data_IF_413067451200
#
_entry.id   IF_413067451200
#
_cell.length_a   1.000
_cell.length_b   1.000
_cell.length_c   1.000
_cell.angle_alpha   90.00
_cell.angle_beta   90.00
_cell.angle_gamma   90.00
#
_symmetry.space_group_name_H-M   'P 1'
#
loop_
_entity.id
_entity.type
_entity.pdbx_description
1 polymer ?
#
# COMPACT_ATOMS: atom_id res chain seq x y z
N UNK A 1 1.63 -5.81 -6.79
CA UNK A 1 1.44 -5.52 -8.25
C UNK A 1 0.66 -5.96 -8.93
N UNK A 2 0.94 -7.48 -9.27
CA UNK A 2 -0.92 -7.93 -9.97
C UNK A 2 -2.02 -7.41 -9.59
N UNK A 3 -2.64 -7.34 -8.28
CA UNK A 3 -3.92 -7.02 -8.08
C UNK A 3 -3.67 -5.12 -8.06
N UNK A 4 -2.67 -4.52 -7.81
CA UNK A 4 -2.75 -2.93 -8.06
C UNK A 4 -2.92 -2.85 -9.85
N UNK A 5 -2.36 -3.84 -10.53
CA UNK A 5 -2.85 -3.30 -11.78
C UNK A 5 -4.33 -3.71 -12.64
N UNK A 6 -4.41 -4.47 -11.99
CA UNK A 6 -6.25 -5.03 -12.02
C UNK A 6 -6.80 -3.82 -11.05
N UNK A 7 -6.58 -2.99 -9.83
CA UNK A 7 -7.67 -2.44 -9.49
C UNK A 7 -7.39 -0.80 -10.41
N UNK A 8 -6.18 -0.76 -10.99
CA UNK A 8 -6.24 0.45 -11.59
C UNK A 8 -7.44 0.28 -13.19
N UNK A 9 -6.92 -1.01 -13.00
CA UNK A 9 -7.76 -1.15 -14.43
C UNK A 9 -9.48 -1.26 -14.43
N UNK A 10 -9.94 -1.88 -13.71
CA UNK A 10 -11.37 -2.05 -13.20
C UNK A 10 -11.78 -0.45 -12.95
N UNK A 11 -10.51 0.27 -11.88
CA UNK A 11 -11.79 1.66 -11.50
C UNK A 11 -11.70 2.50 -12.86
N UNK A 12 -10.47 2.24 -13.88
CA UNK A 12 -10.64 2.70 -15.06
C UNK A 12 -12.07 2.46 -15.77
N UNK A 13 -12.39 1.54 -16.22
CA UNK A 13 -13.69 0.75 -16.80
C UNK A 13 -14.61 1.37 -15.74
N UNK A 14 -14.68 1.34 -14.91
CA UNK A 14 -15.67 2.02 -13.94
C UNK A 14 -16.28 3.50 -14.28
N UNK A 15 -15.11 4.16 -14.45
CA UNK A 15 -14.96 5.57 -14.85
C UNK A 15 -15.54 5.53 -16.30
N UNK A 16 -15.22 5.36 -16.78
CA UNK A 16 -15.55 5.38 -18.64
C UNK A 16 -16.65 5.18 -18.41
N UNK A 17 -17.45 4.10 -17.66
CA UNK A 17 -19.04 3.23 -18.18
C UNK A 17 -19.87 4.11 -17.50
N UNK A 18 -18.98 5.16 -16.37
CA UNK A 18 -19.97 6.10 -15.49
C UNK A 18 -19.81 7.42 -16.77
N UNK A 19 -18.64 7.88 -17.15
CA UNK A 19 -19.15 9.17 -18.74
C UNK A 19 -19.80 8.39 -19.39
N UNK A 20 -19.93 7.48 -19.78
CA UNK A 20 -20.86 6.74 -21.20
C UNK A 20 -22.26 7.20 -20.70
N UNK A 21 -22.30 5.86 -19.50
CA UNK A 21 -23.79 6.33 -18.80
C UNK A 21 -24.15 7.94 -18.27
N UNK A 22 -23.15 9.06 -18.30
CA UNK A 22 -23.98 10.30 -18.00
C UNK A 22 -24.15 10.98 -19.50
N UNK A 23 -23.28 10.67 -19.94
CA UNK A 23 -23.44 11.42 -21.59
C UNK A 23 -24.94 11.24 -22.18
N UNK A 24 -25.08 9.87 -22.08
CA UNK A 24 -26.30 9.19 -22.54
C UNK A 24 -27.28 10.21 -21.44
N UNK A 25 -27.50 9.89 -20.59
CA UNK A 25 -27.95 10.36 -19.40
C UNK A 25 -29.02 11.71 -19.60
N UNK A 26 -28.21 12.37 -21.02
CA UNK A 26 -28.77 13.78 -20.83
C UNK A 26 -28.90 14.13 -22.59
N UNK A 27 -28.57 12.95 -23.33
CA UNK A 27 -29.37 13.25 -24.93
C UNK A 27 -30.72 12.87 -24.91
N UNK A 28 -31.23 13.63 -25.80
CA UNK A 28 -32.67 14.63 -26.57
C UNK A 28 -33.07 13.11 -27.07
N UNK A 29 -34.67 12.84 -26.18
CA UNK A 29 -34.94 11.82 -27.70
C UNK A 29 -34.85 10.27 -26.41
N UNK A 30 -34.42 10.36 -25.53
CA UNK A 30 -34.60 9.44 -24.76
C UNK A 30 -36.05 8.68 -24.17
N UNK A 31 -36.87 7.74 -24.00
CA UNK A 31 -37.55 7.44 -23.34
C UNK A 31 -37.31 7.71 -21.44
N UNK A 32 -38.94 8.06 -21.10
CA UNK A 32 -38.73 7.89 -19.94
C UNK A 32 -37.99 6.62 -18.74
N UNK A 33 -38.06 5.46 -19.51
CA UNK A 33 -38.07 3.93 -19.09
C UNK A 33 -36.26 3.86 -19.10
N UNK A 34 -35.70 4.09 -20.50
CA UNK A 34 -34.41 4.62 -20.90
C UNK A 34 -33.63 5.27 -19.60
N UNK A 35 -34.38 6.63 -19.39
CA UNK A 35 -33.82 7.69 -18.38
C UNK A 35 -33.98 7.06 -17.06
N UNK A 36 -34.40 6.00 -16.52
CA UNK A 36 -34.77 5.55 -15.47
C UNK A 36 -33.51 4.37 -15.57
N UNK A 37 -33.02 3.81 -16.13
CA UNK A 37 -32.20 2.62 -16.09
C UNK A 37 -31.07 3.42 -16.51
N UNK A 38 -30.78 4.47 -17.01
CA UNK A 38 -29.28 5.16 -17.22
C UNK A 38 -29.08 6.03 -15.79
N UNK A 39 -30.23 6.32 -14.98
CA UNK A 39 -30.15 6.81 -13.56
C UNK A 39 -29.37 5.57 -12.64
N UNK A 40 -29.91 4.48 -12.99
CA UNK A 40 -29.54 2.88 -11.76
C UNK A 40 -28.47 2.45 -12.44
N UNK A 41 -28.43 2.98 -13.62
CA UNK A 41 -26.66 1.93 -13.73
C UNK A 41 -25.62 3.37 -13.39
N UNK A 42 -25.98 4.53 -13.64
CA UNK A 42 -25.46 5.46 -12.92
C UNK A 42 -24.62 5.19 -11.30
N UNK A 43 -25.99 5.37 -10.89
CA UNK A 43 -25.66 4.91 -9.12
C UNK A 43 -25.33 3.98 -8.94
N UNK A 44 -25.48 2.35 -9.21
CA UNK A 44 -24.41 1.34 -9.46
C UNK A 44 -23.40 1.11 -9.27
N UNK A 45 -23.08 2.10 -10.73
CA UNK A 45 -21.76 2.44 -11.20
C UNK A 45 -20.31 3.29 -10.00
N UNK A 46 -21.48 4.48 -9.40
CA UNK A 46 -20.69 4.95 -8.23
C UNK A 46 -20.27 4.17 -7.47
N UNK A 47 -21.44 3.66 -6.71
CA UNK A 47 -21.36 2.56 -5.41
C UNK A 47 -20.44 1.84 -5.81
N UNK A 48 -20.40 1.04 -6.94
CA UNK A 48 -19.13 -0.20 -7.10
C UNK A 48 -17.62 0.82 -7.35
N UNK A 49 -17.52 2.02 -7.57
CA UNK A 49 -16.40 2.66 -7.80
C UNK A 49 -15.97 3.07 -6.06
N UNK A 50 -17.26 3.71 -5.58
CA UNK A 50 -16.79 3.66 -4.10
C UNK A 50 -16.03 2.80 -3.08
N UNK A 51 -16.87 1.42 -3.44
CA UNK A 51 -16.74 0.27 -2.41
C UNK A 51 -15.06 -0.26 -3.51
N UNK A 52 -14.81 -0.03 -4.69
CA UNK A 52 -13.37 -0.31 -4.91
C UNK A 52 -12.05 0.68 -4.21
N UNK A 53 -12.57 1.61 -4.34
CA UNK A 53 -11.70 2.82 -3.78
C UNK A 53 -11.52 2.33 -2.12
N UNK A 54 -12.20 1.86 -1.49
CA UNK A 54 -12.50 1.58 -0.27
C UNK A 54 -11.53 -0.15 0.34
N UNK A 55 -12.30 -0.55 -0.68
CA UNK A 55 -11.04 -1.67 -1.00
C UNK A 55 -9.36 -1.67 -1.14
N UNK A 56 -9.36 -0.67 -2.10
CA UNK A 56 -7.80 -0.34 -2.80
C UNK A 56 -7.41 0.59 -1.06
N UNK A 57 -8.05 1.34 -0.37
CA UNK A 57 -7.82 2.22 0.68
C UNK A 57 -7.12 0.75 2.09
N UNK A 58 -7.77 -0.18 1.87
CA UNK A 58 -7.93 -1.19 2.77
C UNK A 58 -6.32 -2.30 2.91
N UNK A 59 -6.50 -2.59 1.65
CA UNK A 59 -5.29 -3.37 0.75
C UNK A 59 -3.77 -2.38 1.67
N UNK A 60 -4.21 -1.09 1.10
CA UNK A 60 -3.01 0.10 1.07
C UNK A 60 -2.20 0.06 2.45
N UNK A 61 -3.45 0.00 3.33
CA UNK A 61 -3.21 0.16 5.01
C UNK A 61 -2.52 -1.05 5.01
N UNK A 62 -2.72 -2.10 5.04
CA UNK A 62 -2.59 -3.51 5.16
C UNK A 62 -1.10 -3.60 4.85
N UNK A 63 -0.82 -3.72 3.46
CA UNK A 63 0.52 -3.73 3.32
C UNK A 63 1.28 -2.00 4.30
N UNK A 64 1.45 -1.52 3.88
CA UNK A 64 1.95 -0.39 5.05
C UNK A 64 2.10 -1.02 6.67
N UNK A 65 0.93 -1.34 6.56
CA UNK A 65 1.23 -1.88 8.19
C UNK A 65 2.26 -3.26 8.18
N UNK A 66 2.31 -4.05 7.35
CA UNK A 66 3.48 -5.49 7.76
C UNK A 66 4.60 -4.93 7.03
N UNK A 67 4.81 -3.58 6.19
CA UNK A 67 5.54 -2.96 5.90
C UNK A 67 6.78 -2.44 6.94
N UNK A 68 5.60 -2.14 8.24
CA UNK A 68 6.37 -1.27 8.77
C UNK A 68 6.87 -2.13 9.52
N UNK A 69 6.29 -3.36 9.85
CA UNK A 69 6.04 -4.09 11.13
C UNK A 69 7.74 -4.81 10.88
N UNK A 70 8.06 -4.84 9.27
CA UNK A 70 8.92 -5.86 8.99
C UNK A 70 10.26 -4.64 9.15
N UNK A 71 9.93 -3.51 8.68
CA UNK A 71 10.96 -2.74 8.94
C UNK A 71 11.46 -2.43 10.81
N UNK A 72 10.49 -2.40 11.33
CA UNK A 72 10.73 -2.34 12.73
C UNK A 72 11.62 -3.61 13.34
N UNK A 73 11.33 -4.89 12.61
CA UNK A 73 12.04 -5.94 12.92
C UNK A 73 13.78 -5.98 12.68
N UNK A 74 13.78 -5.58 11.35
CA UNK A 74 14.56 -5.30 10.56
C UNK A 74 16.05 -4.10 11.64
N UNK A 75 15.42 -3.01 12.22
CA UNK A 75 16.17 -2.42 13.00
C UNK A 75 16.47 -2.84 14.16
N UNK A 76 15.82 -3.82 14.85
CA UNK A 76 15.68 -4.17 16.18
C UNK A 76 17.53 -5.45 15.79
N UNK A 77 17.04 -6.04 14.79
CA UNK A 77 18.42 -6.95 14.14
C UNK A 77 19.50 -6.17 14.05
N UNK A 78 19.36 -5.23 13.29
CA UNK A 78 20.46 -3.95 13.11
C UNK A 78 21.44 -3.77 14.37
N UNK A 79 20.33 -2.85 15.20
CA UNK A 79 20.54 -2.90 16.58
C UNK A 79 21.52 -3.52 17.23
N UNK A 80 20.79 -4.67 17.32
CA UNK A 80 21.42 -6.16 18.32
C UNK A 80 22.72 -6.35 17.53
N UNK A 81 22.84 -6.47 16.47
CA UNK A 81 24.61 -7.15 15.92
C UNK A 81 25.23 -5.69 15.76
N UNK A 82 25.06 -4.37 16.06
CA UNK A 82 25.86 -3.71 16.24
C UNK A 82 26.32 -3.53 17.44
N UNK A 83 25.36 -3.51 18.56
CA UNK A 83 25.50 -3.70 20.01
C UNK A 83 26.92 -4.87 20.35
N UNK A 84 26.32 -5.79 19.70
CA UNK A 84 27.05 -7.18 19.85
C UNK A 84 28.72 -7.29 19.01
N UNK A 85 28.98 -6.15 18.04
CA UNK A 85 30.36 -5.98 17.27
C UNK A 85 30.77 -4.69 18.58
N UNK A 86 30.36 -3.58 18.99
CA UNK A 86 30.76 -2.97 19.77
C UNK A 86 31.11 -3.12 21.28
N UNK A 87 30.42 -4.76 21.51
CA UNK A 87 30.67 -5.49 22.50
C UNK A 87 32.80 -5.83 22.45
N UNK A 88 32.15 -6.62 21.61
CA UNK A 88 33.79 -7.46 20.80
C UNK A 88 34.86 -6.63 20.28
N UNK A 89 34.19 -5.82 20.22
CA UNK A 89 35.50 -4.10 19.85
C UNK A 89 35.84 -4.15 21.42
N UNK A 90 35.10 -3.41 22.28
CA UNK A 90 35.77 -3.17 23.38
C UNK A 90 36.79 -4.49 24.18
N UNK A 91 36.21 -5.45 24.04
CA UNK A 91 36.69 -6.76 24.82
C UNK A 91 37.93 -6.67 23.83
N UNK A 92 38.27 -6.70 22.56
CA UNK A 92 39.31 -6.68 21.64
C UNK A 92 40.18 -5.64 22.08
N UNK A 93 40.17 -4.23 22.20
CA UNK A 93 41.14 -3.22 23.06
C UNK A 93 41.73 -3.72 24.28
N UNK A 94 40.88 -4.49 25.18
CA UNK A 94 41.00 -4.12 26.84
C UNK A 94 41.80 -5.57 26.77
N UNK A 95 41.98 -6.87 25.63
CA UNK A 95 43.09 -7.36 25.47
C UNK A 95 44.25 -7.34 25.28
N UNK A 96 44.26 -6.51 24.38
CA UNK A 96 45.10 -5.11 23.41
C UNK A 96 46.24 -4.66 24.79
N UNK A 97 45.19 -4.17 25.62
CA UNK A 97 46.22 -3.32 26.72
C UNK A 97 46.99 -4.36 27.19
N UNK A 98 45.89 -5.31 28.02
CA UNK A 98 46.82 -6.14 28.41
C UNK A 98 48.12 -6.89 28.05
N UNK A 99 47.92 -7.55 26.75
CA UNK A 99 48.87 -7.70 26.26
C UNK A 99 50.50 -6.73 25.99
N UNK A 100 49.78 -5.55 25.63
CA UNK A 100 50.86 -4.39 25.86
C UNK A 100 51.99 -4.14 27.16
N UNK A 101 50.97 -4.62 28.41
CA UNK A 101 51.07 -3.97 30.10
C UNK A 101 52.07 -5.14 30.71
N UNK A 102 51.64 -6.73 29.49
CA UNK A 102 52.38 -7.59 30.01
C UNK A 102 54.07 -7.78 29.38
N UNK A 103 54.09 -7.08 27.93
CA UNK A 103 55.06 -7.18 27.27
C UNK A 103 56.20 -5.97 27.55
N UNK A 104 55.67 -5.33 28.70
CA UNK A 104 56.46 -3.94 28.96
C UNK A 104 56.99 -4.64 30.82
#
# INVERSE_FOLDING_TARGET
MKKDIDYKKELKEIREALVVAEGLRFQKGLSETDRADLEKASVALRKKERALIEKIGSDVADQIKTSSANLQELAKRVRARTTKLSKTAKWAETLNKLIRTLSS
#
